data_IF_825687955888
#
_entry.id   IF_825687955888
#
_cell.length_a   1.000
_cell.length_b   1.000
_cell.length_c   1.000
_cell.angle_alpha   90.00
_cell.angle_beta   90.00
_cell.angle_gamma   90.00
#
_symmetry.space_group_name_H-M   'P 1'
#
loop_
_entity.id
_entity.type
_entity.pdbx_description
1 polymer ?
#
# COMPACT_ATOMS: atom_id res chain seq x y z
N UNK A 1 32.84 3.79 12.28
CA UNK A 1 31.72 3.55 12.04
C UNK A 1 30.61 4.01 13.10
N UNK A 2 30.05 5.29 12.95
CA UNK A 2 29.31 5.61 14.06
C UNK A 2 28.28 5.22 14.62
N UNK A 3 28.47 4.86 15.97
CA UNK A 3 27.82 3.96 16.56
C UNK A 3 25.98 4.92 16.74
N UNK A 4 25.17 3.75 16.37
CA UNK A 4 23.95 4.37 15.97
C UNK A 4 22.87 4.42 17.40
N UNK A 5 23.24 5.77 18.08
CA UNK A 5 22.33 6.14 19.29
C UNK A 5 20.75 5.54 19.29
N UNK A 6 20.44 4.58 19.86
CA UNK A 6 19.09 3.81 20.42
C UNK A 6 18.36 5.30 20.14
N UNK A 7 17.40 5.09 19.38
CA UNK A 7 16.00 6.13 19.77
C UNK A 7 15.50 6.33 21.17
N UNK A 8 15.17 7.36 21.51
CA UNK A 8 14.78 7.52 22.53
C UNK A 8 13.01 7.16 22.92
N UNK A 9 12.60 7.03 21.67
CA UNK A 9 11.25 6.67 21.69
C UNK A 9 10.95 5.53 20.37
N UNK A 10 10.21 4.49 20.61
CA UNK A 10 9.97 3.37 19.07
C UNK A 10 8.75 3.40 19.16
N UNK A 11 8.15 3.66 17.54
CA UNK A 11 6.78 3.13 17.02
C UNK A 11 6.42 1.79 18.17
N UNK A 12 5.19 2.04 18.73
CA UNK A 12 4.56 1.11 19.13
C UNK A 12 4.05 -0.33 18.33
N UNK A 13 4.36 -1.57 18.62
CA UNK A 13 4.08 -2.68 17.35
C UNK A 13 2.23 -2.50 17.07
N UNK A 14 2.93 -3.15 15.82
CA UNK A 14 1.37 -3.14 15.39
C UNK A 14 -0.04 -4.44 15.80
N UNK A 15 -1.22 -3.34 16.16
CA UNK A 15 -2.18 -3.85 17.40
C UNK A 15 -1.85 -3.86 18.68
N UNK A 16 -0.71 -3.02 19.05
CA UNK A 16 -0.95 -2.55 20.76
C UNK A 16 -1.79 -1.69 20.82
N UNK A 17 -2.10 -0.91 19.36
CA UNK A 17 -3.19 0.16 19.98
C UNK A 17 -4.15 0.07 19.69
N UNK A 18 -5.39 -0.18 20.08
CA UNK A 18 -6.36 0.03 19.53
C UNK A 18 -7.44 1.28 19.34
N UNK A 19 -7.85 1.81 18.31
CA UNK A 19 -8.55 2.92 18.26
C UNK A 19 -9.89 2.70 18.40
N UNK A 20 -10.79 3.64 19.66
CA UNK A 20 -12.34 3.14 19.30
C UNK A 20 -13.16 4.51 18.90
N UNK A 21 -14.55 4.58 19.10
CA UNK A 21 -15.38 5.84 19.10
C UNK A 21 -15.41 6.10 17.24
N UNK A 22 -15.34 7.33 17.16
CA UNK A 22 -15.44 7.99 16.21
C UNK A 22 -14.24 7.85 14.98
N UNK A 23 -12.99 7.77 15.71
CA UNK A 23 -11.54 7.63 15.09
C UNK A 23 -11.48 6.36 14.13
N UNK A 24 -11.96 5.20 15.66
CA UNK A 24 -11.98 3.68 15.14
C UNK A 24 -13.05 3.84 13.84
N UNK A 25 -14.21 4.24 14.08
CA UNK A 25 -15.19 3.81 13.42
C UNK A 25 -14.40 4.58 11.76
N UNK A 26 -14.04 5.65 11.93
CA UNK A 26 -12.91 6.76 10.75
C UNK A 26 -12.18 5.48 9.98
N UNK A 27 -11.12 4.63 10.49
CA UNK A 27 -10.05 4.14 10.40
C UNK A 27 -11.04 2.90 9.30
N UNK A 28 -12.28 2.27 10.23
CA UNK A 28 -12.63 1.02 9.95
C UNK A 28 -13.75 0.91 8.02
N UNK A 29 -13.75 2.47 8.09
CA UNK A 29 -14.48 2.77 6.96
C UNK A 29 -13.57 2.80 5.94
N UNK A 30 -12.37 3.89 6.33
CA UNK A 30 -11.33 4.10 5.29
C UNK A 30 -10.94 2.77 4.76
N UNK A 31 -10.29 1.70 5.42
CA UNK A 31 -10.27 0.50 5.38
C UNK A 31 -10.89 -0.74 4.51
N UNK A 32 -12.26 -0.49 5.12
CA UNK A 32 -13.53 -1.21 3.99
C UNK A 32 -14.02 -0.74 2.58
N UNK A 33 -13.50 0.48 2.57
CA UNK A 33 -14.11 1.62 1.34
C UNK A 33 -13.06 1.85 0.66
N UNK A 34 -12.38 2.86 1.02
CA UNK A 34 -11.10 3.25 0.10
C UNK A 34 -10.19 2.63 -0.12
N UNK A 35 -9.50 1.94 1.43
CA UNK A 35 -8.35 0.64 0.62
C UNK A 35 -8.59 -0.12 -0.12
N UNK A 36 -9.86 -0.87 0.50
CA UNK A 36 -10.45 -2.48 0.00
C UNK A 36 -10.92 -2.03 -1.55
N UNK A 37 -11.22 -1.22 -1.78
CA UNK A 37 -11.57 -0.42 -3.32
C UNK A 37 -11.15 0.44 -4.68
N UNK A 38 -10.40 1.09 -3.92
CA UNK A 38 -9.39 1.91 -4.84
C UNK A 38 -8.52 0.93 -5.78
N UNK A 39 -7.47 -0.05 -5.53
CA UNK A 39 -6.92 -0.58 -6.28
C UNK A 39 -7.59 -2.49 -5.81
N UNK A 40 -8.26 -2.80 -7.00
CA UNK A 40 -8.75 -4.11 -6.88
C UNK A 40 -7.87 -5.53 -6.70
N UNK A 41 -6.87 -4.52 -7.41
CA UNK A 41 -5.71 -5.79 -7.86
C UNK A 41 -4.32 -5.57 -8.39
N UNK A 42 -3.95 -6.40 -9.55
CA UNK A 42 -2.35 -6.12 -10.02
C UNK A 42 -2.66 -5.38 -11.42
N UNK A 43 -3.96 -5.66 -11.53
CA UNK A 43 -4.60 -5.23 -13.11
C UNK A 43 -5.62 -3.74 -13.23
N UNK A 44 -5.86 -3.02 -12.08
CA UNK A 44 -6.17 -1.92 -11.78
C UNK A 44 -5.34 -0.96 -12.21
N UNK A 45 -5.94 -0.31 -12.84
CA UNK A 45 -5.16 1.15 -13.61
C UNK A 45 -4.23 1.59 -13.33
N UNK A 46 -4.00 2.07 -12.08
CA UNK A 46 -3.12 2.46 -11.42
C UNK A 46 -2.01 1.50 -11.11
N UNK A 47 -1.78 0.44 -10.98
CA UNK A 47 -1.18 -0.66 -10.85
C UNK A 47 -0.55 -1.37 -12.12
N UNK A 48 -1.27 -1.21 -13.37
CA UNK A 48 -0.83 -1.87 -14.72
C UNK A 48 -0.14 -1.23 -15.58
N UNK A 49 -0.13 0.19 -15.03
CA UNK A 49 0.71 1.25 -16.05
C UNK A 49 2.20 1.49 -15.62
N UNK A 50 2.66 -0.11 -14.75
CA UNK A 50 4.01 -0.69 -14.82
C UNK A 50 4.89 -1.45 -15.63
N UNK A 51 3.63 -2.50 -16.16
CA UNK A 51 3.85 -3.21 -17.31
C UNK A 51 4.45 -2.21 -18.50
N UNK A 52 5.61 -2.26 -19.19
CA UNK A 52 5.77 -1.90 -20.06
C UNK A 52 4.97 -2.05 -21.33
N UNK A 53 4.20 -3.05 -21.14
CA UNK A 53 3.10 -3.15 -22.25
C UNK A 53 1.67 -2.52 -22.05
N UNK A 54 1.79 -1.92 -20.81
CA UNK A 54 0.91 -1.10 -21.00
C UNK A 54 1.34 0.54 -20.50
N UNK A 55 2.13 1.16 -20.53
CA UNK A 55 2.65 2.53 -20.44
C UNK A 55 2.14 3.20 -21.28
N UNK A 56 1.78 2.94 -23.01
CA UNK A 56 1.17 3.80 -23.82
C UNK A 56 -0.05 3.77 -23.91
N UNK A 57 -0.51 3.39 -22.54
CA UNK A 57 -2.18 3.57 -22.80
C UNK A 57 -2.55 4.05 -21.32
N UNK A 58 -1.73 4.94 -20.94
CA UNK A 58 -1.34 5.16 -19.37
C UNK A 58 -2.88 6.43 -19.07
N UNK A 59 -3.74 6.23 -18.20
CA UNK A 59 -5.15 6.65 -18.16
C UNK A 59 -4.74 7.57 -16.71
N UNK A 60 -3.40 7.14 -15.83
CA UNK A 60 -2.97 7.93 -14.68
C UNK A 60 -2.72 9.44 -15.07
N UNK A 61 -2.51 9.67 -16.17
CA UNK A 61 -1.47 10.93 -16.70
C UNK A 61 -0.29 11.12 -15.98
N UNK A 62 -0.16 12.61 -15.60
CA UNK A 62 0.68 12.79 -14.62
C UNK A 62 1.24 12.45 -13.38
N UNK A 63 -0.22 11.61 -12.78
CA UNK A 63 -0.13 10.96 -11.69
C UNK A 63 0.53 9.38 -11.69
N UNK A 64 1.14 9.38 -12.44
CA UNK A 64 2.05 7.77 -12.64
C UNK A 64 2.92 7.34 -12.02
N UNK A 65 2.39 6.02 -11.53
CA UNK A 65 3.25 6.11 -10.39
C UNK A 65 2.66 6.02 -8.80
N UNK A 66 2.45 7.26 -8.53
CA UNK A 66 1.87 7.90 -7.26
C UNK A 66 0.88 7.22 -6.88
N UNK A 67 -0.22 7.07 -6.94
CA UNK A 67 -0.83 6.71 -6.99
C UNK A 67 -1.13 5.27 -6.27
N UNK A 68 -0.41 3.92 -6.96
CA UNK A 68 0.01 2.91 -6.41
C UNK A 68 1.01 2.77 -5.13
N UNK A 69 1.88 3.90 -4.77
CA UNK A 69 2.89 3.61 -4.03
C UNK A 69 2.31 4.04 -2.95
N UNK A 70 1.46 5.42 -2.91
CA UNK A 70 0.02 5.58 -1.63
C UNK A 70 -0.41 4.80 -1.06
N UNK A 71 -1.28 4.27 -2.13
CA UNK A 71 -2.12 3.11 -1.72
C UNK A 71 -1.45 1.99 -1.23
N UNK A 72 -0.34 1.75 -1.85
CA UNK A 72 0.34 -0.14 -0.75
C UNK A 72 0.60 0.43 0.70
N UNK A 73 1.61 1.95 0.81
CA UNK A 73 2.20 2.24 2.25
C UNK A 73 0.68 2.43 2.75
N UNK A 74 -0.13 3.10 2.65
CA UNK A 74 -1.60 2.52 3.32
C UNK A 74 -2.55 1.48 3.72
N UNK A 75 -2.56 0.74 2.51
CA UNK A 75 -2.95 -0.55 3.23
C UNK A 75 -2.25 -1.40 3.63
N UNK A 76 -1.03 -1.81 3.32
CA UNK A 76 0.06 -2.46 4.27
C UNK A 76 -0.39 -2.01 6.01
N UNK A 77 -0.12 -0.52 6.15
CA UNK A 77 -0.20 -0.04 7.55
C UNK A 77 -1.63 -0.84 8.10
N UNK A 78 -2.47 -0.30 7.47
CA UNK A 78 -4.14 -0.68 7.67
C UNK A 78 -4.33 -1.97 8.20
N UNK A 79 -3.83 -2.60 6.87
CA UNK A 79 -3.55 -4.52 7.17
C UNK A 79 -2.93 -5.05 8.51
N UNK A 80 -1.93 -4.69 8.86
CA UNK A 80 -0.87 -5.16 9.54
C UNK A 80 -2.09 -4.24 11.45
N UNK A 81 -2.86 -3.68 11.02
CA UNK A 81 -3.10 -2.56 12.15
C UNK A 81 -4.66 -3.36 12.56
N UNK A 82 -5.30 -3.59 11.58
CA UNK A 82 -6.65 -4.79 11.55
C UNK A 82 -6.83 -5.79 11.09
N UNK A 83 -6.18 -7.01 11.32
CA UNK A 83 -5.86 -7.82 11.19
C UNK A 83 -6.41 -8.17 9.21
N UNK A 84 -6.33 -7.62 8.97
CA UNK A 84 -7.40 -8.03 7.53
C UNK A 84 -6.90 -8.22 6.49
N UNK A 85 -6.78 -9.75 6.08
CA UNK A 85 -6.38 -10.88 5.85
C UNK A 85 -6.57 -10.99 4.20
N UNK A 86 -8.03 -10.34 3.55
CA UNK A 86 -8.23 -10.31 2.66
C UNK A 86 -7.10 -9.14 2.03
N UNK A 87 -6.86 -7.64 2.75
CA UNK A 87 -6.72 -6.59 2.40
C UNK A 87 -4.98 -7.19 2.24
N UNK A 88 -4.59 -7.77 3.15
CA UNK A 88 -3.00 -7.92 3.16
C UNK A 88 -2.97 -9.11 2.06
N UNK A 89 -3.75 -10.16 1.59
CA UNK A 89 -3.10 -10.86 0.56
C UNK A 89 -3.51 -10.13 -0.79
N UNK A 90 -4.38 -9.49 -0.95
CA UNK A 90 -4.30 -7.65 -1.99
C UNK A 90 -2.87 -6.58 -2.21
N UNK A 91 -2.39 -6.53 -0.91
CA UNK A 91 -1.32 -5.75 -0.54
C UNK A 91 -0.60 -6.47 -1.21
N UNK A 92 0.22 -7.74 -0.77
CA UNK A 92 1.15 -9.17 -1.62
C UNK A 92 1.05 -8.70 -3.11
N UNK A 93 -0.32 -9.01 -3.04
CA UNK A 93 -0.06 -9.70 -4.85
C UNK A 93 0.01 -8.27 -5.56
N UNK A 94 0.01 -7.16 -5.05
CA UNK A 94 0.38 -5.56 -5.97
C UNK A 94 1.61 -5.50 -5.96
N UNK A 95 2.33 -5.77 -4.66
CA UNK A 95 3.92 -5.78 -4.50
C UNK A 95 4.38 -6.66 -5.24
N UNK A 96 4.03 -7.64 -5.68
CA UNK A 96 4.64 -9.13 -5.96
C UNK A 96 4.55 -8.30 -7.82
N UNK A 97 3.77 -8.15 -8.13
CA UNK A 97 3.45 -7.97 -9.63
C UNK A 97 3.91 -6.61 -9.62
N UNK A 98 4.61 -5.83 -9.45
CA UNK A 98 5.26 -4.81 -9.20
C UNK A 98 6.77 -4.56 -9.42
N UNK A 99 7.34 -6.10 -8.55
CA UNK A 99 8.77 -6.49 -8.79
C UNK A 99 8.45 -7.49 -9.81
N UNK A 100 7.55 -8.23 -10.33
CA UNK A 100 7.87 -8.87 -11.70
C UNK A 100 7.75 -8.10 -13.03
N UNK A 101 7.32 -7.12 -13.11
CA UNK A 101 7.20 -5.94 -14.18
C UNK A 101 8.67 -5.02 -13.73
N UNK A 102 9.44 -5.04 -12.80
CA UNK A 102 10.54 -4.77 -12.69
C UNK A 102 11.68 -4.78 -14.02
N UNK A 103 12.07 -3.50 -14.34
CA UNK A 103 13.08 -4.08 -15.42
C UNK A 103 14.45 -4.05 -14.21
N UNK A 104 15.79 -4.93 -15.39
CA UNK A 104 16.96 -5.20 -14.92
C UNK A 104 17.40 -3.90 -13.81
N UNK A 105 17.15 -3.06 -14.51
CA UNK A 105 18.08 -1.77 -14.08
C UNK A 105 17.03 -0.49 -12.83
N UNK A 106 16.13 -1.89 -12.49
CA UNK A 106 15.58 -1.40 -11.41
C UNK A 106 14.43 -0.53 -11.00
N UNK A 107 14.10 0.20 -13.25
CA UNK A 107 13.09 1.03 -13.12
C UNK A 107 12.06 -0.15 -13.47
#
# INVERSE_FOLDING_TARGET
>A
MAERKDDAQRLAPAGAVRLQGLLGEALDANRRGRLSRFIEGPHSPAVAIFDPAHREHNEEGDWYGEHAGKWLSAAARAARRSDDGALRDKVLSVADYLCAVQAEDGY
#
